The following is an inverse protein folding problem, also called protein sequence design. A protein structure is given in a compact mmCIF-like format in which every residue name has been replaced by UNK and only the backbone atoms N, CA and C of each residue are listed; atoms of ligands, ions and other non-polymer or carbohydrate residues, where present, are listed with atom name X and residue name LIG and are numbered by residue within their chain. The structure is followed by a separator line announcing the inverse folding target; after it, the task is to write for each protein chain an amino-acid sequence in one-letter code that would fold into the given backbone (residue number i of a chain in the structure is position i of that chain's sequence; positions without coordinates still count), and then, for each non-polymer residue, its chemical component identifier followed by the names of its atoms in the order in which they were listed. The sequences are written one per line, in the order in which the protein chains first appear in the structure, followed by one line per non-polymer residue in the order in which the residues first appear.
data_IF_822001018807
#
_entry.id   IF_822001018807
#
_cell.length_a   1.000
_cell.length_b   1.000
_cell.length_c   1.000
_cell.angle_alpha   90.00
_cell.angle_beta   90.00
_cell.angle_gamma   90.00
#
_symmetry.space_group_name_H-M   'P 1'
#
loop_
_entity.id
_entity.type
_entity.pdbx_description
1 polymer ?
#
# COMPACT_ATOMS: atom_id res chain seq x y z
N UNK A 1 29.79 19.52 14.37
CA UNK A 1 31.07 19.48 13.97
C UNK A 1 30.95 18.64 12.41
N UNK A 2 30.32 20.04 11.66
CA UNK A 2 30.02 19.43 10.36
C UNK A 2 31.65 19.31 9.65
N UNK A 3 31.72 17.98 9.07
CA UNK A 3 32.68 17.65 7.80
C UNK A 3 32.24 17.66 6.94
N UNK A 4 33.07 17.99 5.71
CA UNK A 4 32.51 18.34 4.45
C UNK A 4 33.04 16.47 3.53
N UNK A 5 32.15 15.94 2.61
CA UNK A 5 33.05 15.85 1.59
C UNK A 5 33.64 15.80 0.86
N UNK A 6 34.76 15.79 0.24
CA UNK A 6 35.78 16.03 -1.18
C UNK A 6 34.84 16.04 -2.62
N UNK A 7 34.90 16.88 -3.34
CA UNK A 7 34.32 17.23 -4.79
C UNK A 7 35.32 16.29 -5.95
N UNK A 8 34.31 15.84 -6.83
CA UNK A 8 34.75 15.62 -8.23
C UNK A 8 33.71 15.35 -9.15
N UNK A 9 33.07 16.21 -9.46
CA UNK A 9 32.27 15.85 -11.01
C UNK A 9 31.51 17.02 -11.39
N UNK A 10 31.66 17.98 -12.15
CA UNK A 10 31.45 19.06 -12.33
C UNK A 10 29.93 19.00 -13.49
N UNK A 11 28.70 19.33 -12.18
CA UNK A 11 27.38 19.97 -13.16
C UNK A 11 27.09 20.60 -14.24
N UNK A 12 26.48 20.49 -15.30
CA UNK A 12 26.53 21.22 -16.56
C UNK A 12 26.04 22.72 -16.22
N UNK A 13 25.43 23.69 -16.38
CA UNK A 13 24.66 24.92 -15.53
C UNK A 13 23.60 24.69 -15.79
N UNK A 14 22.55 24.97 -14.50
CA UNK A 14 21.20 24.94 -14.80
C UNK A 14 20.86 26.69 -14.32
N UNK A 15 20.24 27.29 -15.26
CA UNK A 15 19.99 28.89 -14.91
C UNK A 15 19.10 28.84 -13.42
N UNK A 16 19.37 30.03 -12.57
CA UNK A 16 18.76 30.01 -11.60
C UNK A 16 17.61 30.21 -11.22
N UNK A 17 16.24 30.03 -10.87
CA UNK A 17 15.16 30.87 -10.82
C UNK A 17 14.46 32.28 -9.97
N UNK A 18 14.47 33.36 -10.83
CA UNK A 18 14.05 34.69 -9.92
C UNK A 18 13.27 34.65 -9.04
N UNK A 19 13.54 34.51 -7.78
CA UNK A 19 12.56 35.09 -6.47
C UNK A 19 12.03 35.79 -6.74
N UNK A 20 10.14 34.86 -6.03
CA UNK A 20 9.57 35.70 -5.93
C UNK A 20 9.07 35.90 -4.08
N UNK A 21 8.79 36.97 -4.16
CA UNK A 21 8.51 37.29 -2.41
C UNK A 21 7.09 37.33 -2.41
N UNK A 22 6.94 36.22 -1.40
CA UNK A 22 5.35 36.24 -1.03
C UNK A 22 5.31 36.74 0.63
N UNK A 23 4.49 37.79 0.60
CA UNK A 23 4.42 38.41 1.93
C UNK A 23 3.13 37.12 2.62
N UNK A 24 2.94 37.32 4.14
CA UNK A 24 1.49 36.67 4.44
C UNK A 24 0.78 37.13 4.97
N UNK A 25 -0.53 36.01 4.41
CA UNK A 25 -2.29 36.19 4.21
C UNK A 25 -2.30 35.96 5.84
N UNK A 26 -3.59 36.63 6.16
CA UNK A 26 -4.15 36.40 7.41
C UNK A 26 -5.19 35.18 7.11
N UNK A 27 -5.22 34.26 8.62
CA UNK A 27 -5.98 32.85 8.56
C UNK A 27 -7.40 33.59 8.92
N UNK A 28 -7.95 32.34 7.70
CA UNK A 28 -9.30 32.18 7.97
C UNK A 28 -9.84 31.07 8.43
N UNK A 29 -11.23 31.35 8.88
CA UNK A 29 -12.04 30.36 9.58
C UNK A 29 -12.47 29.14 9.23
N UNK A 30 -12.64 28.40 10.41
CA UNK A 30 -12.80 26.95 9.66
C UNK A 30 -13.61 26.04 10.11
N UNK A 31 -14.58 26.65 9.14
CA UNK A 31 -16.01 26.42 8.03
C UNK A 31 -16.13 25.63 6.77
N UNK A 32 -14.69 25.68 6.26
CA UNK A 32 -14.86 24.76 4.86
C UNK A 32 -15.04 23.27 4.58
N UNK A 33 -15.05 22.66 5.54
CA UNK A 33 -15.09 20.70 5.19
C UNK A 33 -16.69 20.68 4.58
N UNK A 34 -17.41 21.31 4.35
CA UNK A 34 -18.70 21.02 3.73
C UNK A 34 -19.04 21.46 2.61
N UNK A 35 -18.00 22.64 1.73
CA UNK A 35 -18.80 22.80 0.74
C UNK A 35 -18.00 21.78 -0.58
N UNK A 36 -17.09 20.91 -0.71
CA UNK A 36 -16.68 20.13 -1.98
C UNK A 36 -17.72 19.04 -2.44
N UNK A 37 -18.44 18.09 -1.59
CA UNK A 37 -19.24 17.62 -2.13
C UNK A 37 -20.61 18.38 -2.52
N UNK A 38 -20.81 19.14 -2.79
CA UNK A 38 -22.09 20.05 -2.83
C UNK A 38 -21.82 20.62 -4.28
N UNK A 39 -20.40 20.37 -4.55
CA UNK A 39 -20.18 21.34 -5.53
C UNK A 39 -19.79 20.26 -6.79
N UNK A 40 -19.80 18.58 -6.38
CA UNK A 40 -19.30 17.99 -7.33
C UNK A 40 -20.40 17.10 -7.70
N UNK A 41 -22.05 17.03 -6.73
CA UNK A 41 -22.81 16.66 -6.89
C UNK A 41 -23.60 17.52 -7.47
N UNK A 42 -23.49 18.81 -7.55
CA UNK A 42 -24.04 19.94 -8.49
C UNK A 42 -23.76 20.22 -9.90
N UNK A 43 -22.35 19.58 -10.07
CA UNK A 43 -21.75 19.46 -11.25
C UNK A 43 -22.22 17.95 -11.98
N UNK A 44 -22.42 16.80 -11.50
CA UNK A 44 -22.88 15.78 -11.78
C UNK A 44 -23.91 15.58 -11.84
N UNK A 45 -25.31 16.01 -10.99
CA UNK A 45 -26.32 16.56 -11.88
C UNK A 45 -27.04 17.43 -12.01
N UNK A 46 -25.96 18.37 -12.85
CA UNK A 46 -26.53 18.96 -14.07
C UNK A 46 -26.15 18.60 -15.13
N UNK A 47 -24.72 17.86 -15.55
CA UNK A 47 -24.37 16.39 -16.55
C UNK A 47 -24.99 15.33 -16.76
N UNK A 48 -25.83 14.99 -15.70
CA UNK A 48 -26.72 13.82 -15.72
C UNK A 48 -27.78 14.08 -16.53
N UNK A 49 -28.61 15.56 -16.16
CA UNK A 49 -29.73 16.04 -16.46
C UNK A 49 -29.30 16.79 -17.72
N UNK A 50 -28.63 16.83 -18.46
CA UNK A 50 -28.51 17.19 -19.65
C UNK A 50 -28.43 16.30 -20.47
N UNK A 51 -27.68 14.85 -19.97
CA UNK A 51 -27.61 14.00 -21.12
C UNK A 51 -29.25 12.51 -20.61
N UNK A 52 -29.49 12.69 -19.66
CA UNK A 52 -30.85 12.06 -19.83
C UNK A 52 -32.29 12.21 -21.03
N UNK A 53 -31.85 13.69 -21.71
CA UNK A 53 -32.32 13.71 -22.95
C UNK A 53 -31.89 13.10 -24.06
N UNK A 54 -31.24 12.19 -24.16
CA UNK A 54 -30.68 11.54 -25.58
C UNK A 54 -30.30 10.25 -24.78
N UNK A 55 -30.59 9.09 -24.75
CA UNK A 55 -30.50 7.79 -25.35
C UNK A 55 -31.44 6.71 -24.75
N UNK A 56 -31.47 5.87 -25.92
CA UNK A 56 -32.60 4.58 -26.05
C UNK A 56 -32.09 3.77 -24.64
N UNK A 57 -32.77 2.40 -24.15
CA UNK A 57 -32.34 1.95 -22.84
C UNK A 57 -32.15 0.68 -22.51
N UNK A 58 -30.94 0.20 -24.12
CA UNK A 58 -30.25 -1.30 -23.59
C UNK A 58 -28.98 -1.19 -23.82
N UNK A 59 -28.28 -0.07 -24.17
CA UNK A 59 -26.49 -0.43 -23.93
C UNK A 59 -26.40 0.65 -22.80
N UNK A 60 -25.49 0.58 -21.46
CA UNK A 60 -25.22 1.92 -20.77
C UNK A 60 -23.89 2.46 -21.63
N UNK A 61 -24.21 3.36 -21.41
CA UNK A 61 -23.29 4.43 -21.84
C UNK A 61 -21.72 4.59 -21.74
N UNK A 62 -20.90 4.92 -22.18
CA UNK A 62 -19.64 4.72 -22.25
C UNK A 62 -19.30 5.34 -20.42
N UNK A 63 -19.75 6.66 -20.29
CA UNK A 63 -19.57 7.47 -19.07
C UNK A 63 -20.23 6.68 -18.04
N UNK A 64 -21.50 6.36 -18.23
CA UNK A 64 -22.06 5.27 -17.53
C UNK A 64 -20.76 4.16 -17.10
N UNK A 65 -20.63 3.12 -18.02
CA UNK A 65 -19.66 2.16 -17.98
C UNK A 65 -17.68 2.59 -17.25
N UNK A 66 -17.45 3.76 -17.06
CA UNK A 66 -16.41 4.74 -16.78
C UNK A 66 -16.87 4.68 -15.40
N UNK A 67 -18.11 5.38 -14.99
CA UNK A 67 -18.25 5.41 -13.96
C UNK A 67 -18.49 4.42 -12.57
N UNK A 68 -19.44 3.73 -13.15
CA UNK A 68 -18.68 2.05 -12.56
C UNK A 68 -17.55 1.83 -12.38
N UNK A 69 -16.79 1.88 -13.39
CA UNK A 69 -15.51 1.20 -13.03
C UNK A 69 -14.60 2.03 -12.31
N UNK A 70 -15.13 3.19 -12.08
CA UNK A 70 -13.86 4.15 -11.30
C UNK A 70 -14.75 4.73 -9.25
N UNK A 71 -16.54 3.96 -9.20
CA UNK A 71 -16.70 4.34 -8.04
C UNK A 71 -17.27 2.79 -7.65
N UNK A 72 -17.93 2.00 -8.53
CA UNK A 72 -18.28 0.58 -7.74
C UNK A 72 -17.27 -0.81 -8.22
N UNK A 73 -16.32 -0.18 -8.92
CA UNK A 73 -15.22 -1.82 -8.87
C UNK A 73 -14.61 -1.49 -7.83
N UNK A 74 -13.87 -0.44 -6.86
CA UNK A 74 -13.10 -0.57 -6.11
C UNK A 74 -13.66 -0.80 -4.77
N UNK A 75 -15.11 -0.53 -4.49
CA UNK A 75 -16.03 -1.02 -3.45
C UNK A 75 -16.11 -2.45 -3.45
N UNK A 76 -16.16 -3.16 -4.30
CA UNK A 76 -16.54 -4.82 -4.21
C UNK A 76 -15.03 -5.63 -3.45
N UNK A 77 -15.51 -6.43 -2.65
CA UNK A 77 -14.69 -7.41 -1.38
C UNK A 77 -13.78 -7.62 -2.45
N UNK A 78 -12.46 -7.80 -2.09
CA UNK A 78 -11.08 -8.28 -2.26
C UNK A 78 -11.46 -9.98 -2.81
N UNK A 79 -12.38 -10.52 -1.92
CA UNK A 79 -13.26 -11.88 -2.16
C UNK A 79 -13.44 -12.00 -3.69
N UNK A 80 -14.17 -11.11 -4.31
CA UNK A 80 -15.01 -11.40 -5.43
C UNK A 80 -14.07 -11.73 -6.81
N UNK A 81 -14.72 -12.73 -7.37
CA UNK A 81 -13.84 -13.20 -8.52
C UNK A 81 -13.25 -11.77 -9.64
N UNK A 82 -13.54 -10.70 -9.94
CA UNK A 82 -13.81 -9.79 -10.57
C UNK A 82 -12.24 -9.47 -10.24
N UNK A 83 -11.60 -9.57 -9.17
CA UNK A 83 -10.31 -9.35 -9.03
C UNK A 83 -9.34 -9.97 -9.70
N UNK A 84 -9.83 -11.27 -9.25
CA UNK A 84 -8.68 -12.71 -9.91
C UNK A 84 -8.72 -12.10 -11.63
N UNK A 85 -9.83 -11.95 -12.19
CA UNK A 85 -10.20 -11.36 -14.00
C UNK A 85 -9.04 -10.04 -13.97
N UNK A 86 -9.19 -9.44 -12.98
CA UNK A 86 -8.36 -8.27 -13.45
C UNK A 86 -6.76 -8.46 -13.16
N UNK A 87 -6.69 -8.80 -12.12
CA UNK A 87 -5.36 -9.31 -12.01
C UNK A 87 -4.56 -10.35 -12.84
N UNK A 88 -5.52 -11.09 -13.62
CA UNK A 88 -5.01 -11.98 -15.06
C UNK A 88 -4.89 -10.90 -16.09
N UNK A 89 -5.32 -9.38 -16.07
CA UNK A 89 -5.38 -8.61 -17.30
C UNK A 89 -4.01 -7.93 -16.58
N UNK A 90 -4.07 -7.49 -15.54
CA UNK A 90 -2.68 -7.09 -15.24
C UNK A 90 -1.37 -8.08 -14.84
N UNK A 91 -1.32 -9.00 -15.56
CA UNK A 91 -0.58 -10.09 -15.21
C UNK A 91 0.79 -9.52 -15.50
N UNK A 92 2.20 -9.71 -15.00
CA UNK A 92 3.31 -9.70 -15.35
C UNK A 92 3.72 -10.66 -16.55
N UNK A 93 4.57 -9.78 -17.43
CA UNK A 93 5.17 -10.73 -18.71
C UNK A 93 6.31 -12.22 -18.10
N UNK A 94 7.14 -11.39 -16.48
CA UNK A 94 7.90 -12.63 -16.36
C UNK A 94 7.52 -12.39 -15.19
N UNK A 95 7.08 -13.31 -14.71
CA UNK A 95 7.52 -13.82 -13.20
C UNK A 95 8.69 -14.01 -12.40
N UNK A 96 8.55 -13.26 -11.82
CA UNK A 96 10.48 -13.34 -11.05
C UNK A 96 10.69 -14.71 -10.42
N UNK A 97 12.10 -15.00 -10.25
CA UNK A 97 12.06 -16.69 -9.89
C UNK A 97 12.33 -16.71 -8.50
N UNK A 98 11.28 -17.55 -7.71
CA UNK A 98 11.33 -17.16 -6.46
C UNK A 98 12.70 -17.09 -5.84
N UNK A 99 12.62 -16.41 -4.71
CA UNK A 99 14.18 -16.28 -3.83
C UNK A 99 14.42 -17.14 -3.18
N UNK A 100 15.90 -17.00 -3.08
CA UNK A 100 16.33 -18.25 -2.17
C UNK A 100 17.11 -18.01 -1.34
N UNK A 101 16.83 -18.78 0.19
CA UNK A 101 17.83 -18.10 1.35
C UNK A 101 19.59 -18.90 1.12
N UNK A 102 20.30 -18.58 1.61
CA UNK A 102 21.71 -18.93 1.24
C UNK A 102 21.70 -19.23 3.38
N UNK A 103 21.80 -20.92 3.45
CA UNK A 103 22.11 -21.12 4.86
C UNK A 103 22.72 -20.60 6.14
N UNK A 104 23.94 -19.68 4.82
CA UNK A 104 25.06 -19.11 5.92
C UNK A 104 24.59 -17.66 6.68
N UNK A 105 23.48 -17.33 5.87
CA UNK A 105 22.33 -15.89 5.84
C UNK A 105 21.44 -15.66 6.39
N UNK A 106 21.08 -16.53 7.35
CA UNK A 106 19.68 -16.60 7.50
C UNK A 106 18.55 -15.30 8.23
N UNK A 107 17.10 -14.96 8.24
CA UNK A 107 16.58 -14.18 8.86
C UNK A 107 17.73 -14.04 10.39
N UNK A 108 17.75 -12.42 10.34
CA UNK A 108 18.26 -12.25 11.72
C UNK A 108 17.30 -11.49 12.33
N UNK A 109 16.61 -10.37 11.97
CA UNK A 109 15.90 -9.35 12.77
C UNK A 109 14.73 -8.73 12.05
N UNK A 110 13.29 -8.90 12.80
CA UNK A 110 12.27 -9.00 12.41
C UNK A 110 11.87 -7.78 12.99
N UNK A 111 11.52 -6.33 11.95
CA UNK A 111 11.35 -5.14 13.07
C UNK A 111 9.77 -4.99 12.85
N UNK A 112 9.07 -4.95 13.51
CA UNK A 112 7.38 -4.71 13.87
C UNK A 112 6.99 -3.50 13.60
N UNK A 113 7.38 -2.22 13.84
CA UNK A 113 7.05 -1.43 14.01
C UNK A 113 6.11 -1.20 12.67
N UNK A 114 5.45 -0.25 13.26
CA UNK A 114 4.50 0.40 12.04
C UNK A 114 5.54 1.53 11.26
N UNK A 115 4.58 1.17 9.67
CA UNK A 115 5.26 2.63 8.92
C UNK A 115 4.79 3.97 9.65
N UNK A 116 5.99 4.95 9.10
CA UNK A 116 6.57 6.60 9.99
C UNK A 116 6.91 6.36 11.04
N UNK A 117 7.33 5.02 11.68
CA UNK A 117 8.21 4.77 13.55
C UNK A 117 9.49 4.90 13.00
N UNK A 118 10.36 5.22 12.11
CA UNK A 118 11.56 5.56 11.87
C UNK A 118 12.15 3.98 11.08
N UNK A 119 11.51 3.51 10.83
CA UNK A 119 11.63 2.16 9.61
C UNK A 119 12.59 2.03 8.62
N UNK A 120 12.74 3.29 7.89
CA UNK A 120 13.51 3.56 6.70
C UNK A 120 14.62 3.71 7.47
N UNK A 121 15.05 4.74 8.70
CA UNK A 121 16.12 4.79 9.10
C UNK A 121 16.92 3.30 10.10
N UNK A 122 15.90 2.75 10.67
CA UNK A 122 16.26 1.36 11.32
C UNK A 122 16.68 0.64 10.11
N UNK A 123 15.89 0.60 8.98
CA UNK A 123 16.92 -0.34 7.97
C UNK A 123 17.82 -0.18 7.60
N UNK A 124 18.20 1.06 7.44
CA UNK A 124 19.62 1.98 7.27
C UNK A 124 21.07 1.76 8.35
N UNK A 125 20.26 1.92 9.88
CA UNK A 125 21.10 1.67 10.74
C UNK A 125 21.81 -0.26 11.05
N UNK A 126 21.02 -0.77 10.34
CA UNK A 126 20.88 -1.95 10.18
C UNK A 126 21.75 -3.05 9.06
N UNK A 127 21.62 -1.61 7.82
CA UNK A 127 22.79 -2.27 7.02
C UNK A 127 23.81 -1.50 7.05
N UNK A 128 24.54 -0.53 7.87
CA UNK A 128 25.42 -0.09 8.40
C UNK A 128 25.99 -1.12 9.42
N UNK A 129 25.44 -2.01 10.07
CA UNK A 129 25.82 -2.97 10.88
C UNK A 129 26.17 -4.30 10.33
N UNK A 130 26.29 -3.95 8.73
CA UNK A 130 26.52 -5.42 8.18
C UNK A 130 25.41 -6.64 7.76
N UNK A 131 24.46 -6.09 8.20
CA UNK A 131 22.79 -6.70 7.57
C UNK A 131 23.12 -7.07 6.33
N UNK A 132 23.09 -8.50 5.42
CA UNK A 132 23.75 -8.62 3.81
C UNK A 132 22.58 -8.34 3.24
N UNK A 133 21.28 -7.71 3.37
CA UNK A 133 20.12 -6.86 2.83
C UNK A 133 18.78 -6.86 3.95
N UNK A 134 18.28 -5.40 3.82
CA UNK A 134 17.42 -5.31 4.94
C UNK A 134 16.49 -4.47 3.99
N UNK A 135 15.05 -5.79 4.54
CA UNK A 135 14.27 -5.15 3.10
C UNK A 135 12.91 -4.03 4.48
N UNK A 136 12.43 -3.75 3.12
CA UNK A 136 11.55 -2.28 3.66
C UNK A 136 10.58 -2.38 2.67
N UNK A 137 9.41 -1.53 3.47
CA UNK A 137 7.95 -1.52 2.52
C UNK A 137 8.62 -0.95 0.73
N UNK A 138 9.61 -0.01 0.37
CA UNK A 138 10.28 0.08 -0.59
C UNK A 138 10.38 -0.63 -1.49
N UNK A 139 10.81 -1.94 -1.24
CA UNK A 139 11.35 -3.19 -2.07
C UNK A 139 9.96 -3.67 -2.75
N UNK A 140 8.52 -3.45 -1.56
CA UNK A 140 7.79 -3.99 -2.60
C UNK A 140 7.24 -3.65 -3.89
N UNK A 141 7.59 -2.14 -4.04
CA UNK A 141 7.00 -1.28 -5.37
C UNK A 141 8.58 -1.29 -6.50
N UNK A 142 9.79 -1.09 -5.78
CA UNK A 142 10.72 -0.48 -6.22
C UNK A 142 12.09 -1.96 -6.75
N UNK A 143 11.25 -3.00 -6.62
CA UNK A 143 12.06 -4.02 -7.42
C UNK A 143 11.62 -3.61 -8.74
N UNK A 144 12.86 -4.08 -9.62
CA UNK A 144 13.29 -3.77 -10.77
C UNK A 144 11.67 -4.61 -11.56
N UNK A 145 11.65 -3.63 -12.56
CA UNK A 145 10.21 -4.21 -13.32
C UNK A 145 10.73 -5.81 -13.64
N UNK A 146 11.16 -6.03 -13.74
CA UNK A 146 11.59 -7.75 -14.35
C UNK A 146 11.34 -8.93 -13.36
N UNK A 147 11.59 -7.84 -11.97
CA UNK A 147 11.75 -8.64 -10.62
C UNK A 147 10.30 -8.29 -9.90
N UNK A 148 9.84 -7.52 -10.16
CA UNK A 148 8.41 -7.42 -9.43
C UNK A 148 7.69 -8.47 -8.79
N UNK A 149 8.23 -8.76 -7.14
CA UNK A 149 7.43 -9.52 -6.44
C UNK A 149 6.17 -8.70 -5.85
N UNK A 150 5.14 -8.03 -6.13
CA UNK A 150 4.24 -7.42 -5.27
C UNK A 150 2.61 -8.40 -5.89
N UNK A 151 2.65 -9.42 -6.46
CA UNK A 151 1.55 -10.39 -6.44
C UNK A 151 1.89 -11.48 -5.53
N UNK A 152 3.29 -11.66 -5.00
CA UNK A 152 3.61 -12.69 -3.82
C UNK A 152 3.19 -12.24 -2.72
N UNK A 153 3.11 -10.90 -2.34
CA UNK A 153 2.67 -10.14 -1.29
C UNK A 153 1.09 -10.10 -1.04
N UNK A 154 0.37 -10.15 -2.28
CA UNK A 154 -0.56 -9.51 -2.58
C UNK A 154 -1.49 -11.52 -1.96
N UNK A 155 -0.95 -12.67 -2.89
CA UNK A 155 -0.76 -14.06 -2.51
C UNK A 155 -0.94 -14.17 -1.46
N UNK A 156 0.11 -14.08 -0.63
CA UNK A 156 0.16 -13.60 1.03
C UNK A 156 -1.00 -13.00 1.95
N UNK A 157 -1.38 -12.07 1.77
CA UNK A 157 -2.31 -10.79 2.51
C UNK A 157 -3.60 -11.54 1.96
N UNK A 158 -3.94 -12.44 0.85
CA UNK A 158 -5.23 -13.61 0.81
C UNK A 158 -5.45 -14.30 1.51
N UNK A 159 -3.73 -14.91 1.91
CA UNK A 159 -4.05 -16.42 2.13
C UNK A 159 -4.20 -15.73 4.07
N UNK A 160 -3.72 -14.27 4.36
CA UNK A 160 -3.70 -14.10 5.72
C UNK A 160 -5.70 -13.24 6.16
N UNK A 161 -6.17 -13.01 5.31
CA UNK A 161 -7.22 -12.04 5.50
C UNK A 161 -8.42 -12.51 4.85
N UNK A 162 -8.19 -12.85 3.82
CA UNK A 162 -9.67 -13.88 3.11
C UNK A 162 -9.06 -15.45 3.18
N UNK A 163 -9.36 -16.25 4.03
CA UNK A 163 -8.89 -17.47 3.91
C UNK A 163 -10.65 -18.01 3.08
N UNK A 164 -10.53 -18.71 2.13
CA UNK A 164 -11.47 -19.33 1.61
C UNK A 164 -11.90 -20.96 2.66
N UNK A 165 -12.71 -21.00 3.11
CA UNK A 165 -13.68 -21.78 3.69
C UNK A 165 -13.26 -23.17 3.08
N UNK A 166 -12.99 -24.09 3.28
CA UNK A 166 -13.10 -25.37 2.59
C UNK A 166 -14.32 -26.03 2.95
N UNK A 167 -15.56 -26.13 2.10
CA UNK A 167 -17.01 -26.13 3.14
C UNK A 167 -17.03 -27.73 3.32
N UNK A 168 -16.01 -28.13 3.76
CA UNK A 168 -15.93 -29.98 4.12
C UNK A 168 -15.83 -30.37 4.86
N UNK A 169 -15.35 -29.41 6.56
CA UNK A 169 -15.30 -30.21 7.58
C UNK A 169 -15.69 -28.78 9.02
N UNK A 170 -16.06 -29.01 9.49
CA UNK A 170 -16.90 -28.51 10.89
C UNK A 170 -15.85 -28.65 12.29
N UNK A 171 -14.84 -28.66 11.95
CA UNK A 171 -13.47 -28.25 12.46
C UNK A 171 -13.05 -27.41 12.15
N UNK A 172 -12.60 -26.66 14.35
CA UNK A 172 -12.12 -25.59 14.00
C UNK A 172 -11.21 -25.14 13.23
N UNK A 173 -11.43 -24.29 12.04
CA UNK A 173 -10.84 -23.94 11.34
C UNK A 173 -9.51 -23.38 11.78
N UNK A 174 -7.88 -24.23 11.38
CA UNK A 174 -7.08 -24.03 11.45
C UNK A 174 -6.84 -22.82 10.33
N UNK A 175 -6.62 -21.24 10.63
CA UNK A 175 -6.60 -20.65 9.59
C UNK A 175 -5.35 -21.10 8.56
N UNK A 176 -5.18 -21.11 7.43
CA UNK A 176 -4.22 -21.02 6.81
C UNK A 176 -3.20 -21.00 6.78
N UNK A 177 -2.29 -21.67 7.33
CA UNK A 177 -0.56 -21.21 8.27
C UNK A 177 0.35 -20.61 6.97
N UNK A 178 0.29 -19.13 7.18
CA UNK A 178 1.69 -18.82 6.38
C UNK A 178 2.95 -19.38 6.95
N UNK A 179 3.83 -20.25 6.11
CA UNK A 179 5.03 -20.91 6.86
C UNK A 179 6.13 -19.89 6.15
N UNK A 180 7.57 -20.34 6.58
CA UNK A 180 9.05 -20.04 6.44
C UNK A 180 9.04 -20.33 4.70
N UNK A 181 8.73 -21.24 4.11
CA UNK A 181 8.12 -21.63 2.92
C UNK A 181 7.92 -20.45 2.10
N UNK A 182 6.61 -20.25 2.53
CA UNK A 182 5.85 -19.01 1.65
C UNK A 182 6.49 -17.61 1.69
N UNK A 183 7.59 -17.18 2.68
CA UNK A 183 8.05 -16.07 2.81
C UNK A 183 9.40 -16.10 2.47
N UNK A 184 10.45 -17.35 2.00
CA UNK A 184 11.73 -17.58 1.77
C UNK A 184 11.25 -16.80 -0.20
N UNK A 185 10.34 -17.31 -0.57
CA UNK A 185 10.24 -16.74 -2.07
C UNK A 185 10.26 -15.33 -2.26
N UNK A 186 10.00 -14.26 -1.30
CA UNK A 186 10.09 -12.81 -1.04
C UNK A 186 11.19 -12.72 -0.97
N UNK A 187 11.52 -12.95 0.59
CA UNK A 187 12.42 -12.39 1.33
C UNK A 187 13.94 -13.49 1.99
N UNK A 188 14.45 -14.08 0.61
CA UNK A 188 15.30 -15.48 0.77
C UNK A 188 16.57 -15.07 0.58
N UNK A 189 16.94 -13.70 0.06
CA UNK A 189 17.97 -12.76 0.19
C UNK A 189 18.20 -12.12 1.23
N UNK A 190 17.12 -11.42 2.13
CA UNK A 190 17.19 -11.19 3.52
C UNK A 190 17.66 -11.45 4.50
N UNK A 191 18.24 -10.90 5.13
CA UNK A 191 18.69 -10.78 6.45
C UNK A 191 18.24 -10.25 7.75
N UNK A 192 17.50 -8.91 7.51
CA UNK A 192 16.43 -8.62 7.93
C UNK A 192 15.02 -8.17 7.11
N UNK A 193 13.96 -7.81 8.17
CA UNK A 193 12.86 -7.29 7.53
C UNK A 193 12.45 -6.36 8.29
N UNK A 194 11.53 -5.04 7.85
CA UNK A 194 11.47 -3.59 8.19
C UNK A 194 9.77 -3.21 7.65
N UNK A 195 9.23 -2.60 8.35
CA UNK A 195 7.91 -1.57 7.45
C UNK A 195 6.35 -2.41 7.41
N UNK A 196 6.31 -2.31 5.74
CA UNK A 196 4.73 -2.96 5.82
C UNK A 196 5.04 -4.55 5.65
N UNK A 197 5.61 -5.31 5.38
CA UNK A 197 5.78 -6.87 5.42
C UNK A 197 6.27 -7.12 6.89
N UNK A 198 6.84 -6.76 7.14
CA UNK A 198 7.04 -6.55 8.94
C UNK A 198 6.14 -6.68 9.68
N UNK A 199 5.72 -5.50 9.76
CA UNK A 199 4.23 -5.17 10.51
C UNK A 199 2.38 -5.98 10.09
N UNK A 200 2.52 -5.68 9.07
CA UNK A 200 1.48 -6.72 8.18
C UNK A 200 1.67 -8.57 8.49
N UNK A 201 2.82 -8.85 8.17
CA UNK A 201 2.82 -10.28 9.11
C UNK A 201 3.75 -10.72 10.37
N UNK A 202 3.49 -9.59 10.96
CA UNK A 202 4.45 -10.04 12.26
C UNK A 202 4.30 -11.26 13.15
N UNK A 203 3.40 -11.52 13.25
CA UNK A 203 3.20 -12.70 14.26
C UNK A 203 3.50 -13.83 13.09
N UNK A 204 2.78 -13.99 11.48
CA UNK A 204 3.33 -15.20 11.15
C UNK A 204 4.79 -15.11 10.65
N UNK A 205 5.48 -14.08 10.47
CA UNK A 205 6.82 -13.85 10.56
C UNK A 205 7.61 -14.53 12.00
N UNK A 206 7.15 -14.20 12.30
CA UNK A 206 7.80 -14.40 14.12
C UNK A 206 7.51 -15.78 14.19
N UNK A 207 6.41 -16.47 14.12
CA UNK A 207 6.43 -18.01 13.88
C UNK A 207 7.33 -18.83 13.16
N UNK A 208 7.69 -17.76 11.83
CA UNK A 208 8.61 -18.41 10.45
C UNK A 208 9.48 -18.50 11.13
N UNK A 209 10.15 -17.68 11.46
CA UNK A 209 11.67 -17.50 12.28
C UNK A 209 11.55 -17.01 13.40
N UNK A 210 11.94 -18.35 14.64
CA UNK A 210 11.45 -18.07 15.52
C UNK A 210 12.76 -17.81 16.36
N UNK A 211 14.24 -18.17 15.63
CA UNK A 211 15.65 -17.46 16.11
C UNK A 211 15.53 -16.22 16.11
N UNK A 212 15.12 -15.61 14.99
CA UNK A 212 15.39 -14.07 14.81
C UNK A 212 14.93 -13.03 16.09
N UNK A 213 15.45 -12.38 16.06
CA UNK A 213 15.30 -11.16 16.52
C UNK A 213 14.11 -10.33 16.11
N UNK A 214 13.32 -9.66 17.33
CA UNK A 214 12.02 -9.33 17.02
C UNK A 214 12.38 -7.52 17.77
N UNK A 215 12.37 -6.64 16.68
CA UNK A 215 12.40 -5.28 17.28
C UNK A 215 11.00 -4.32 16.89
N UNK A 216 10.55 -4.14 18.00
CA UNK A 216 9.40 -2.93 18.14
C UNK A 216 9.50 -1.53 18.17
N UNK A 217 10.38 -0.79 16.50
CA UNK A 217 10.60 0.44 16.92
C UNK A 217 8.90 1.34 16.56
N UNK A 218 9.06 2.11 17.91
CA UNK A 218 7.40 3.13 18.04
C UNK A 218 7.56 4.48 17.95
N UNK A 219 7.25 5.40 17.73
CA UNK A 219 7.13 6.76 17.83
C UNK A 219 6.24 7.09 18.97
N UNK A 220 7.05 7.86 20.20
CA UNK A 220 6.20 7.96 21.28
C UNK A 220 4.86 8.68 21.26
N UNK A 221 4.40 9.96 20.37
CA UNK A 221 3.62 10.74 20.40
C UNK A 221 2.99 10.05 19.09
N UNK A 222 1.71 9.60 19.15
CA UNK A 222 0.63 9.10 18.71
C UNK A 222 -0.06 10.49 17.73
N UNK A 223 -0.30 11.48 17.97
CA UNK A 223 -0.60 12.51 17.22
C UNK A 223 0.30 12.89 15.93
N UNK A 224 1.65 13.14 16.67
CA UNK A 224 2.70 13.40 15.84
C UNK A 224 2.92 12.20 14.64
N UNK A 225 2.61 10.75 14.99
CA UNK A 225 2.87 9.42 14.10
C UNK A 225 1.83 9.67 13.45
N UNK A 226 0.30 9.91 13.57
CA UNK A 226 -0.84 9.95 13.12
C UNK A 226 -0.63 11.04 11.78
N UNK A 227 -0.20 12.21 11.91
CA UNK A 227 0.20 13.03 11.23
C UNK A 227 1.34 12.73 9.86
N UNK A 228 1.81 12.57 10.79
CA UNK A 228 3.08 11.53 9.62
C UNK A 228 2.87 10.73 8.57
N UNK A 229 1.71 9.87 9.09
CA UNK A 229 0.71 8.85 8.61
C UNK A 229 0.26 9.25 7.47
N UNK A 230 -0.11 10.43 7.63
CA UNK A 230 -1.57 11.05 6.50
C UNK A 230 -1.20 11.67 5.66
N UNK A 231 -0.11 12.54 5.96
CA UNK A 231 0.84 13.29 5.07
C UNK A 231 1.64 12.43 4.61
N UNK A 232 2.37 11.23 4.80
CA UNK A 232 2.54 10.45 3.46
C UNK A 232 2.10 9.67 2.89
N UNK A 233 1.46 8.22 3.56
CA UNK A 233 0.87 7.22 3.06
C UNK A 233 -0.72 7.90 2.79
N UNK A 234 -1.20 8.46 3.27
CA UNK A 234 -2.96 9.08 3.12
C UNK A 234 -2.84 9.29 1.83
N UNK A 235 -1.61 10.68 1.26
CA UNK A 235 -1.29 11.77 0.42
C UNK A 235 -1.18 10.71 -1.09
N UNK A 236 -0.51 9.41 -0.32
CA UNK A 236 0.03 9.06 -1.67
C UNK A 236 -1.24 8.41 -2.79
N UNK A 237 -2.26 7.90 -1.76
CA UNK A 237 -3.42 7.07 -1.77
C UNK A 237 -4.60 8.01 -2.77
N UNK A 238 -4.33 9.44 -2.51
CA UNK A 238 -4.92 11.16 -3.06
C UNK A 238 -4.42 11.14 -4.06
N UNK A 239 -3.07 10.42 -4.44
CA UNK A 239 -2.31 11.15 -5.88
C UNK A 239 -3.45 10.89 -6.72
N UNK A 240 -4.36 11.17 -7.72
CA UNK A 240 -5.36 11.28 -9.31
C UNK A 240 -3.78 10.85 -9.75
N UNK A 241 -2.85 10.91 -10.14
CA UNK A 241 -2.49 10.66 -11.06
C UNK A 241 -1.30 9.50 -10.78
N UNK A 242 -1.38 8.65 -9.99
CA UNK A 242 -0.76 7.35 -9.31
C UNK A 242 -1.97 6.55 -9.60
N UNK A 243 -3.26 7.02 -9.30
CA UNK A 243 -4.05 6.20 -9.62
C UNK A 243 -4.51 6.00 -10.96
N UNK A 244 -4.46 6.80 -11.97
CA UNK A 244 -4.56 6.73 -13.55
C UNK A 244 -3.77 6.22 -14.10
N UNK A 245 -2.19 5.99 -13.84
CA UNK A 245 -1.54 5.33 -13.66
C UNK A 245 -1.56 3.82 -13.47
N UNK A 246 -2.32 3.32 -12.23
CA UNK A 246 -2.75 2.14 -11.84
C UNK A 246 -3.41 1.24 -12.57
N UNK A 247 -4.34 2.35 -13.80
CA UNK A 247 -4.99 1.66 -14.43
C UNK A 247 -4.39 1.34 -15.70
N UNK A 248 -3.57 2.08 -15.91
CA UNK A 248 -2.92 2.13 -17.61
C UNK A 248 -1.53 1.03 -17.66
N UNK A 249 -0.81 0.90 -16.42
CA UNK A 249 0.34 0.32 -16.19
C UNK A 249 0.44 -0.97 -15.39
N UNK A 250 0.78 -2.11 -15.72
CA UNK A 250 0.93 -3.34 -14.82
C UNK A 250 1.85 -2.96 -13.56
N UNK A 251 3.48 -2.46 -13.55
CA UNK A 251 4.03 -2.14 -12.70
C UNK A 251 2.98 -1.49 -10.85
N UNK A 252 2.20 -0.15 -11.84
CA UNK A 252 1.40 0.78 -11.37
C UNK A 252 0.62 0.26 -10.52
N UNK A 253 -0.37 -0.76 -11.10
CA UNK A 253 -1.15 -1.46 -11.23
C UNK A 253 -0.82 -2.53 -9.55
N UNK A 254 0.46 -3.41 -9.83
CA UNK A 254 0.78 -3.68 -8.75
C UNK A 254 1.15 -3.36 -7.89
N UNK A 255 1.57 -2.34 -8.12
CA UNK A 255 2.44 -1.73 -6.46
C UNK A 255 0.85 -0.34 -5.80
N UNK A 256 -0.01 -0.17 -6.50
CA UNK A 256 -1.11 0.24 -5.87
C UNK A 256 -2.36 -1.29 -5.40
N UNK A 257 -2.69 -1.80 -5.71
CA UNK A 257 -3.36 -3.21 -5.71
C UNK A 257 -2.50 -4.11 -4.46
N UNK A 258 -1.18 -3.96 -4.28
CA UNK A 258 -0.96 -4.78 -2.87
C UNK A 258 -0.61 -3.71 -2.09
N UNK A 259 -0.35 -2.21 -1.93
CA UNK A 259 -0.49 -1.87 -0.94
C UNK A 259 -2.21 -1.02 -0.74
N UNK A 260 -2.74 -0.13 -1.43
CA UNK A 260 -3.99 0.45 -1.03
C UNK A 260 -5.28 -0.49 -1.38
N UNK A 261 -5.27 -1.44 -1.43
CA UNK A 261 -6.03 -2.72 -1.15
C UNK A 261 -5.95 -4.02 -0.56
N UNK A 262 -4.26 -3.94 -0.39
CA UNK A 262 -4.53 -5.35 0.76
C UNK A 262 -3.63 -4.65 1.82
N UNK A 263 -2.11 -4.44 1.68
CA UNK A 263 -1.39 -4.00 2.93
C UNK A 263 -2.00 -3.17 4.12
N UNK A 264 -2.28 -1.41 3.54
CA UNK A 264 -2.66 -0.47 4.33
C UNK A 264 -4.24 -0.93 4.77
N UNK A 265 -4.98 -1.09 4.05
CA UNK A 265 -6.41 -1.09 4.98
C UNK A 265 -6.12 -2.68 5.91
N UNK A 266 -5.20 -3.86 5.50
CA UNK A 266 -5.32 -5.27 6.45
C UNK A 266 -4.70 -4.36 7.54
N UNK A 267 -3.76 -3.82 7.87
CA UNK A 267 -3.01 -2.77 9.05
C UNK A 267 -3.65 -2.33 9.82
N UNK A 268 -4.45 -1.39 9.00
CA UNK A 268 -5.40 -0.33 9.89
C UNK A 268 -6.95 -1.10 10.34
N UNK A 269 -6.86 -2.21 9.63
CA UNK A 269 -8.18 -2.71 10.39
C UNK A 269 -9.54 -2.50 9.22
N UNK A 270 -9.42 -1.70 8.36
CA UNK A 270 -10.04 -1.20 6.73
C UNK A 270 -10.31 -1.94 5.92
N UNK A 271 -9.97 -3.66 5.85
CA UNK A 271 -10.68 -4.74 5.56
C UNK A 271 -11.86 -4.56 5.02
N UNK A 272 -12.30 -4.67 3.94
CA UNK A 272 -13.71 -4.50 3.08
C UNK A 272 -14.28 -3.52 1.83
N UNK A 273 -13.16 -2.56 1.57
CA UNK A 273 -13.32 -1.67 0.30
C UNK A 273 -13.76 -0.52 1.11
N UNK A 274 -14.03 0.48 0.38
CA UNK A 274 -14.84 2.02 0.75
C UNK A 274 -16.16 1.00 1.12
N UNK A 275 -16.59 0.34 0.89
CA UNK A 275 -18.17 0.04 1.09
C UNK A 275 -18.28 -0.60 3.20
N UNK A 276 -17.00 -1.20 3.41
CA UNK A 276 -17.43 -1.37 4.98
C UNK A 276 -16.87 -0.80 6.00
N UNK A 277 -16.16 0.33 5.27
CA UNK A 277 -16.08 1.31 6.50
C UNK A 277 -17.10 2.11 7.35
N UNK A 278 -18.37 2.05 6.74
CA UNK A 278 -19.48 2.66 7.23
C UNK A 278 -19.99 1.63 8.44
N UNK A 279 -19.63 0.10 8.65
CA UNK A 279 -20.37 -0.56 9.48
C UNK A 279 -18.87 -0.44 11.03
N UNK A 280 -18.52 -0.02 11.17
CA UNK A 280 -16.96 0.07 12.29
C UNK A 280 -17.68 1.11 13.31
N UNK A 281 -18.18 1.94 12.70
CA UNK A 281 -19.08 3.09 13.53
C UNK A 281 -20.34 2.79 14.23
N UNK A 282 -20.88 1.64 13.93
CA UNK A 282 -21.92 1.02 14.70
C UNK A 282 -21.92 0.51 15.86
N UNK A 283 -20.83 -0.35 16.12
CA UNK A 283 -20.51 -1.21 17.23
C UNK A 283 -19.61 -1.58 18.38
N UNK A 284 -19.59 -0.07 18.72
CA UNK A 284 -18.86 0.66 20.15
C UNK A 284 -18.94 1.32 20.56
N UNK A 285 -20.35 1.32 21.30
CA UNK A 285 -20.92 2.28 22.36
C UNK A 285 -22.01 0.79 23.22
N UNK A 286 -21.46 0.29 24.35
CA UNK A 286 -21.75 0.02 25.44
C UNK A 286 -20.17 -0.60 26.52
#
# INVERSE_FOLDING_TARGET
MAIALPDSHKPKDRPEPRGVVITPEPAGDPETHHGLNDKTQAASDSLVTSLSKSSNPTTPSFLSTLHTLFTTLPSLPLSSPIWTLIEHLYRLPNHPPPRTRDPSRPMQIICVGFPRTGTESLAQALTHLGYSHVYHGWDVVYDPSDLCYSPGWVKLARKKFYPVADNHSFQFQSHPTITRADFEGLLGHCQAVTDAPASVFAAELIAAYPEAKVVLNMRRDEEKWQESLVKTIIKANESWGFWVASWLDRECFWAWHVYERFLWPALFRCVGGYGELGSVTAGVVH
#
